data_IF_712083762342
#
_entry.id   IF_712083762342
#
_cell.length_a   1.000
_cell.length_b   1.000
_cell.length_c   1.000
_cell.angle_alpha   90.00
_cell.angle_beta   90.00
_cell.angle_gamma   90.00
#
_symmetry.space_group_name_H-M   'P 1'
#
loop_
_entity.id
_entity.type
_entity.pdbx_description
1 polymer ?
#
# COMPACT_ATOMS: atom_id res chain seq x y z
N UNK A 1 7.08 1.21 -2.62
CA UNK A 1 5.89 0.24 -2.75
C UNK A 1 4.57 1.48 -3.04
N UNK A 2 4.46 2.41 -2.00
CA UNK A 2 3.60 3.44 -1.53
C UNK A 2 3.47 4.50 -2.49
N UNK A 3 5.11 4.85 -3.26
CA UNK A 3 5.08 6.34 -4.18
C UNK A 3 4.62 6.35 -5.27
N UNK A 4 3.45 7.17 -5.63
CA UNK A 4 2.53 7.72 -6.65
C UNK A 4 3.09 6.90 -7.88
N UNK A 5 2.61 6.38 -8.85
CA UNK A 5 2.80 6.02 -10.02
C UNK A 5 3.91 4.65 -10.02
N UNK A 6 4.22 4.13 -8.64
CA UNK A 6 4.98 3.02 -8.28
C UNK A 6 4.26 1.34 -9.45
N UNK A 7 4.43 0.73 -10.34
CA UNK A 7 4.01 -0.42 -10.65
C UNK A 7 5.12 -1.53 -11.51
N UNK A 8 4.97 -2.86 -11.06
CA UNK A 8 5.93 -3.65 -11.87
C UNK A 8 5.36 -3.92 -13.05
N UNK A 9 3.90 -3.77 -13.24
CA UNK A 9 3.38 -4.23 -14.79
C UNK A 9 3.08 -2.53 -15.58
N UNK A 10 3.88 -2.35 -16.07
CA UNK A 10 4.22 -1.07 -17.26
C UNK A 10 2.63 -0.65 -17.79
N UNK A 11 1.34 -1.67 -18.21
CA UNK A 11 0.13 -1.10 -18.48
C UNK A 11 -0.48 -0.47 -17.50
N UNK A 12 -0.22 -0.64 -15.82
CA UNK A 12 -0.69 -0.20 -14.64
C UNK A 12 -0.07 1.12 -13.95
N UNK A 13 -1.48 2.02 -14.04
CA UNK A 13 -0.84 3.05 -13.83
C UNK A 13 -0.53 3.66 -12.55
N UNK A 14 -0.02 1.75 -11.45
CA UNK A 14 0.59 2.19 -9.64
C UNK A 14 0.00 3.27 -8.96
N UNK A 15 -1.42 3.91 -9.07
CA UNK A 15 -2.25 4.78 -8.21
C UNK A 15 -2.60 3.95 -6.93
N UNK A 16 -2.95 2.84 -7.09
CA UNK A 16 -3.29 2.55 -6.25
C UNK A 16 -2.97 2.22 -4.73
N UNK A 17 -2.04 2.09 -4.34
CA UNK A 17 -0.99 1.96 -3.10
C UNK A 17 -0.85 3.33 -2.76
N UNK A 18 -0.43 4.52 -3.36
CA UNK A 18 -0.31 5.79 -2.62
C UNK A 18 -2.05 6.48 -2.62
N UNK A 19 -2.87 5.89 -2.77
CA UNK A 19 -4.51 6.56 -2.90
C UNK A 19 -4.49 5.70 -1.26
N UNK A 20 -4.16 4.60 -1.23
CA UNK A 20 -4.54 3.75 0.42
C UNK A 20 -3.48 4.67 1.42
N UNK A 21 -2.54 4.80 0.64
CA UNK A 21 -1.74 5.62 1.89
C UNK A 21 -1.71 7.12 1.95
N UNK A 22 -2.24 8.06 1.17
CA UNK A 22 -2.68 9.21 1.57
C UNK A 22 -4.41 8.77 2.60
N UNK A 23 -5.13 7.88 1.67
CA UNK A 23 -6.52 7.97 3.24
C UNK A 23 -6.03 7.36 4.20
N UNK A 24 -5.04 6.36 4.39
CA UNK A 24 -4.42 6.02 6.04
C UNK A 24 -4.40 7.22 6.79
N UNK A 25 -2.91 7.95 6.27
CA UNK A 25 -2.47 9.65 6.80
C UNK A 25 -3.48 10.26 6.85
N UNK A 26 -4.85 10.72 6.00
CA UNK A 26 -5.89 11.33 6.43
C UNK A 26 -6.42 11.17 7.75
N UNK A 27 -6.61 9.45 8.26
CA UNK A 27 -7.11 9.12 9.17
C UNK A 27 -6.56 9.32 10.25
N UNK A 28 -5.01 9.55 10.43
CA UNK A 28 -3.95 9.12 11.55
C UNK A 28 -3.63 8.23 11.94
N UNK A 29 -3.99 7.42 10.62
CA UNK A 29 -3.39 5.51 10.45
C UNK A 29 -1.96 5.20 9.88
N UNK A 30 -1.75 4.66 10.09
CA UNK A 30 -0.48 3.76 9.08
C UNK A 30 -0.61 2.42 8.48
N UNK A 31 -0.08 2.92 7.71
CA UNK A 31 -0.25 1.25 6.72
C UNK A 31 1.26 0.68 6.19
N UNK A 32 1.69 -1.02 6.13
CA UNK A 32 2.70 -1.29 5.98
C UNK A 32 2.70 -2.53 5.16
N UNK A 33 3.45 -3.02 4.27
CA UNK A 33 3.83 -4.04 3.44
C UNK A 33 4.49 -4.87 3.76
N UNK A 34 4.42 -6.12 3.96
CA UNK A 34 4.99 -7.17 4.67
C UNK A 34 4.84 -8.82 3.94
N UNK A 35 5.59 -9.98 4.03
CA UNK A 35 5.48 -10.75 3.74
C UNK A 35 4.25 -11.95 4.09
N UNK A 36 3.42 -12.43 3.56
CA UNK A 36 1.97 -13.08 3.97
C UNK A 36 3.28 -14.37 4.49
N UNK A 37 2.17 -14.76 5.34
CA UNK A 37 2.82 -16.96 5.93
C UNK A 37 2.77 -17.70 4.67
N UNK A 38 2.10 -17.75 3.66
CA UNK A 38 1.85 -18.39 2.78
C UNK A 38 3.01 -17.72 1.05
N UNK A 39 3.55 -16.65 1.79
CA UNK A 39 4.62 -16.56 0.25
C UNK A 39 3.88 -15.11 -0.47
N UNK A 40 2.39 -14.80 -0.12
CA UNK A 40 1.91 -13.90 -0.46
C UNK A 40 2.18 -12.47 -0.03
N UNK A 41 1.39 -11.11 -0.79
CA UNK A 41 1.87 -9.80 0.06
C UNK A 41 0.57 -9.43 0.70
N UNK A 42 1.44 -8.97 1.92
CA UNK A 42 0.45 -8.35 3.39
C UNK A 42 0.46 -7.33 3.38
N UNK A 43 -0.55 -6.66 3.26
CA UNK A 43 -0.30 -4.92 3.62
C UNK A 43 -1.24 -5.30 5.48
N UNK A 44 -0.70 -4.48 6.24
CA UNK A 44 -0.92 -4.07 7.57
C UNK A 44 -1.33 -2.80 8.44
N UNK A 45 -2.97 -2.87 8.36
CA UNK A 45 -3.33 -1.32 8.83
C UNK A 45 -3.65 -1.11 10.44
N UNK A 46 -2.87 0.06 11.03
CA UNK A 46 -2.63 0.25 12.33
C UNK A 46 -3.59 1.59 12.12
N UNK A 47 -4.73 1.17 13.43
CA UNK A 47 -5.56 2.10 13.48
C UNK A 47 -5.18 2.55 14.53
N UNK A 48 -4.78 2.59 15.67
CA UNK A 48 -4.21 3.02 16.83
C UNK A 48 -3.97 4.39 17.45
#
# INVERSE_FOLDING_TARGET
MFEHGYSTDTTNTGLGLSIVDDIVHAHGWSVEATTGAEGGGRFEVDIR
#
